data_IF_364618893189
#
_entry.id   IF_364618893189
#
_cell.length_a   1.000
_cell.length_b   1.000
_cell.length_c   1.000
_cell.angle_alpha   90.00
_cell.angle_beta   90.00
_cell.angle_gamma   90.00
#
_symmetry.space_group_name_H-M   'P 1'
#
loop_
_entity.id
_entity.type
_entity.pdbx_description
1 polymer ?
#
# COMPACT_ATOMS: atom_id res chain seq x y z
N UNK A 1 -18.21 66.23 -8.18
CA UNK A 1 -19.38 65.94 -8.38
C UNK A 1 -18.85 65.55 -10.06
N UNK A 2 -19.18 64.69 -10.93
CA UNK A 2 -19.94 63.62 -11.29
C UNK A 2 -18.93 64.20 -13.07
N UNK A 3 -18.02 63.40 -13.35
CA UNK A 3 -18.62 62.49 -15.09
C UNK A 3 -18.06 61.15 -15.18
N UNK A 4 -19.13 60.51 -15.10
CA UNK A 4 -19.11 58.90 -15.44
C UNK A 4 -19.50 58.59 -17.20
N UNK A 5 -18.50 57.53 -17.62
CA UNK A 5 -18.69 57.30 -18.97
C UNK A 5 -17.42 55.90 -19.15
N UNK A 6 -18.01 54.49 -19.39
CA UNK A 6 -19.06 53.81 -19.58
C UNK A 6 -18.36 53.32 -21.31
N UNK A 7 -17.64 52.05 -21.35
CA UNK A 7 -17.82 50.74 -21.73
C UNK A 7 -16.95 50.61 -23.39
N UNK A 8 -16.03 49.68 -23.78
CA UNK A 8 -16.29 48.37 -24.04
C UNK A 8 -15.17 47.69 -24.32
N UNK A 9 -15.26 46.45 -24.26
CA UNK A 9 -14.69 44.94 -24.76
C UNK A 9 -13.96 44.90 -25.68
N UNK A 10 -13.16 43.91 -25.96
CA UNK A 10 -12.43 42.91 -26.47
C UNK A 10 -12.02 41.62 -26.03
N UNK A 11 -12.28 40.83 -25.35
CA UNK A 11 -12.56 39.56 -26.14
C UNK A 11 -10.87 39.14 -26.68
N UNK A 12 -10.44 37.78 -25.72
CA UNK A 12 -9.95 36.55 -25.86
C UNK A 12 -10.92 35.76 -25.55
N UNK A 13 -11.40 34.64 -26.25
CA UNK A 13 -12.03 33.58 -25.88
C UNK A 13 -10.75 32.35 -26.44
N UNK A 14 -10.62 32.23 -24.60
CA UNK A 14 -9.62 31.07 -24.58
C UNK A 14 -10.50 29.49 -24.81
N UNK A 15 -10.00 29.26 -25.80
CA UNK A 15 -10.58 27.60 -26.08
C UNK A 15 -9.86 26.77 -24.52
N UNK A 16 -10.70 26.06 -24.07
CA UNK A 16 -9.98 24.94 -23.20
C UNK A 16 -10.88 24.00 -24.02
N UNK A 17 -9.65 23.54 -24.90
CA UNK A 17 -10.01 22.23 -25.29
C UNK A 17 -10.42 21.50 -23.73
N UNK A 18 -12.41 20.58 -24.31
CA UNK A 18 -12.49 19.35 -23.86
C UNK A 18 -11.18 18.48 -24.16
N UNK A 19 -10.69 18.21 -23.34
CA UNK A 19 -9.97 16.79 -22.95
C UNK A 19 -10.93 15.41 -22.41
N UNK A 20 -11.83 15.19 -23.26
CA UNK A 20 -12.88 13.91 -22.91
C UNK A 20 -11.65 12.46 -23.41
N UNK A 21 -11.15 12.75 -21.91
CA UNK A 21 -10.04 11.38 -21.90
C UNK A 21 -10.22 11.22 -20.41
N UNK A 22 -10.98 9.79 -19.57
CA UNK A 22 -11.24 8.65 -20.10
C UNK A 22 -10.26 7.98 -19.08
N UNK A 23 -9.98 8.41 -18.74
CA UNK A 23 -9.26 7.35 -17.29
C UNK A 23 -9.87 7.01 -15.94
N UNK A 24 -10.69 7.19 -15.51
CA UNK A 24 -10.78 6.57 -14.07
C UNK A 24 -9.51 6.46 -12.94
N UNK A 25 -8.76 7.09 -12.99
CA UNK A 25 -8.09 7.07 -11.56
C UNK A 25 -8.80 6.17 -10.45
N UNK A 26 -8.51 4.98 -10.84
CA UNK A 26 -8.56 4.15 -9.42
C UNK A 26 -7.88 4.18 -8.66
N UNK A 27 -7.95 5.78 -7.95
CA UNK A 27 -7.14 5.91 -6.80
C UNK A 27 -7.54 4.40 -5.88
N UNK A 28 -6.47 3.58 -5.95
CA UNK A 28 -6.71 2.66 -5.11
C UNK A 28 -6.75 2.89 -3.75
N UNK A 29 -7.99 3.15 -3.24
CA UNK A 29 -8.14 4.11 -1.66
C UNK A 29 -6.91 3.34 -1.06
N UNK A 30 -5.69 3.75 -0.64
CA UNK A 30 -4.90 3.16 0.39
C UNK A 30 -5.16 1.98 1.06
N UNK A 31 -4.87 0.83 0.34
CA UNK A 31 -5.50 -0.02 1.46
C UNK A 31 -5.06 -0.01 2.84
N UNK A 32 -5.45 0.75 4.38
CA UNK A 32 -4.67 0.88 5.34
C UNK A 32 -3.70 -0.43 5.71
N UNK A 33 -2.19 -0.50 5.23
CA UNK A 33 -1.37 -1.02 5.43
C UNK A 33 -0.75 -1.42 6.69
N UNK A 34 -1.45 -0.94 7.87
CA UNK A 34 -1.42 -1.03 9.33
C UNK A 34 -1.98 -1.96 9.72
N UNK A 35 -3.31 -2.04 8.94
CA UNK A 35 -4.43 -3.19 9.30
C UNK A 35 -3.83 -4.56 8.89
N UNK A 36 -2.86 -4.90 8.14
CA UNK A 36 -2.61 -6.18 7.75
C UNK A 36 -2.75 -7.29 8.89
N UNK A 37 -2.82 -8.52 8.32
CA UNK A 37 -2.92 -9.86 9.17
C UNK A 37 -1.80 -10.88 8.60
N UNK A 38 -1.69 -11.54 9.21
CA UNK A 38 -0.81 -12.67 9.04
C UNK A 38 -0.65 -14.11 9.47
N UNK A 39 -0.45 -15.25 9.60
CA UNK A 39 -0.50 -15.92 7.74
C UNK A 39 -2.16 -15.41 7.43
N UNK A 40 -1.82 -15.25 5.93
CA UNK A 40 -3.23 -15.80 5.35
C UNK A 40 -3.35 -17.11 4.87
N UNK A 41 -4.48 -17.47 4.32
CA UNK A 41 -4.83 -18.94 3.90
C UNK A 41 -5.99 -18.57 2.63
N UNK A 42 -5.78 -19.84 2.00
CA UNK A 42 -6.76 -19.63 0.60
C UNK A 42 -8.14 -19.25 1.13
N UNK A 43 -9.43 -18.96 0.26
CA UNK A 43 -10.69 -18.73 0.54
C UNK A 43 -11.28 -19.81 -0.40
N UNK A 44 -10.72 -20.97 -1.25
CA UNK A 44 -11.29 -21.76 -1.83
C UNK A 44 -11.77 -21.07 -3.13
N UNK A 45 -11.60 -19.80 -3.47
CA UNK A 45 -11.97 -18.96 -4.73
C UNK A 45 -11.01 -18.52 -5.42
N UNK A 46 -10.64 -18.49 -7.14
CA UNK A 46 -9.78 -17.78 -7.77
C UNK A 46 -10.30 -16.77 -7.88
N UNK A 47 -9.23 -15.46 -7.60
CA UNK A 47 -9.14 -14.31 -8.44
C UNK A 47 -9.50 -13.48 -10.13
N UNK A 48 -9.72 -12.71 -10.03
CA UNK A 48 -9.90 -12.12 -11.42
C UNK A 48 -8.59 -12.50 -12.38
N UNK A 49 -7.42 -12.69 -11.74
CA UNK A 49 -6.47 -12.80 -12.39
C UNK A 49 -5.94 -14.12 -12.70
N UNK A 50 -6.96 -15.12 -12.09
CA UNK A 50 -6.55 -16.41 -12.15
C UNK A 50 -5.87 -17.19 -10.78
N UNK A 51 -5.22 -16.46 -10.18
CA UNK A 51 -4.54 -16.57 -8.72
C UNK A 51 -5.80 -16.71 -7.56
N UNK A 52 -5.05 -17.41 -6.60
CA UNK A 52 -5.83 -18.36 -4.98
C UNK A 52 -6.48 -16.58 -4.62
N UNK A 53 -7.39 -16.62 -4.59
CA UNK A 53 -7.41 -15.40 -3.29
C UNK A 53 -7.69 -15.83 -2.33
N UNK A 54 -7.07 -15.08 -1.41
CA UNK A 54 -6.53 -15.05 0.01
C UNK A 54 -7.22 -14.10 0.82
N UNK A 55 -7.26 -14.75 2.56
CA UNK A 55 -7.94 -13.72 3.24
C UNK A 55 -6.97 -13.90 4.80
N UNK A 56 -6.61 -13.33 5.27
CA UNK A 56 -6.23 -13.42 6.75
C UNK A 56 -7.07 -14.81 7.63
N UNK A 57 -5.80 -15.66 8.06
CA UNK A 57 -6.37 -16.69 8.92
C UNK A 57 -7.08 -16.53 9.88
N UNK A 58 -8.17 -17.34 10.38
CA UNK A 58 -8.89 -17.49 11.99
C UNK A 58 -7.70 -17.29 13.14
N UNK A 59 -7.58 -16.13 13.73
CA UNK A 59 -6.44 -15.78 14.63
C UNK A 59 -5.24 -15.12 14.11
N UNK A 60 -5.35 -14.82 13.10
CA UNK A 60 -4.16 -14.01 11.97
C UNK A 60 -3.58 -12.51 13.11
N UNK A 61 -2.21 -13.29 13.23
CA UNK A 61 -1.27 -12.05 14.05
C UNK A 61 -1.69 -10.49 13.65
N UNK A 62 -2.09 -9.63 14.13
CA UNK A 62 -1.86 -8.28 13.75
C UNK A 62 -0.48 -7.38 13.55
N UNK A 63 -0.68 -7.07 12.58
CA UNK A 63 1.08 -6.75 11.95
C UNK A 63 1.42 -5.30 12.47
N UNK A 64 0.62 -4.73 12.35
CA UNK A 64 0.65 -3.29 13.28
C UNK A 64 1.35 -3.03 14.82
N UNK A 65 1.17 -4.44 15.27
CA UNK A 65 2.00 -4.08 16.48
C UNK A 65 3.82 -4.29 16.34
N UNK A 66 4.37 -4.43 14.86
CA UNK A 66 5.59 -4.64 14.74
C UNK A 66 6.05 -3.05 14.34
N UNK A 67 5.24 -2.26 14.21
CA UNK A 67 5.88 -0.87 13.80
C UNK A 67 6.52 -0.18 15.32
N UNK A 68 7.91 0.11 14.86
CA UNK A 68 7.80 0.87 15.66
C UNK A 68 10.07 -0.36 16.65
N UNK A 69 9.17 -1.46 16.36
CA UNK A 69 10.14 -2.42 16.93
C UNK A 69 11.01 -2.58 16.57
N UNK A 70 12.28 -2.79 17.04
CA UNK A 70 13.84 -3.78 16.77
C UNK A 70 13.25 -4.66 15.61
N UNK A 71 14.18 -5.17 14.66
CA UNK A 71 13.91 -6.01 13.60
C UNK A 71 13.94 -7.38 14.11
N UNK A 72 15.09 -7.65 15.12
CA UNK A 72 15.48 -8.95 16.15
C UNK A 72 14.17 -9.31 16.84
N UNK A 73 13.62 -8.52 17.66
CA UNK A 73 12.23 -8.64 18.61
C UNK A 73 10.93 -8.77 17.34
N UNK A 74 10.57 -7.79 16.39
CA UNK A 74 9.82 -8.28 15.34
C UNK A 74 9.48 -9.38 15.17
N UNK A 75 11.03 -10.13 14.68
CA UNK A 75 11.17 -11.87 14.21
C UNK A 75 10.47 -12.50 15.13
N UNK A 76 10.90 -12.23 16.15
CA UNK A 76 10.64 -12.79 17.21
C UNK A 76 9.28 -13.23 17.61
N UNK A 77 8.46 -11.64 17.57
CA UNK A 77 7.19 -11.71 17.67
C UNK A 77 5.86 -11.89 16.37
N UNK A 78 6.77 -11.65 15.09
CA UNK A 78 6.06 -12.56 14.31
C UNK A 78 6.63 -14.39 14.52
N UNK A 79 7.32 -14.70 14.79
CA UNK A 79 7.28 -15.70 14.57
C UNK A 79 6.30 -17.01 15.18
N UNK A 80 6.02 -15.97 16.60
CA UNK A 80 5.10 -16.65 17.41
C UNK A 80 3.80 -17.04 16.97
N UNK A 81 3.45 -16.22 15.88
CA UNK A 81 2.13 -15.88 15.06
C UNK A 81 2.15 -16.59 13.69
N UNK A 82 3.33 -17.57 13.88
CA UNK A 82 3.19 -18.39 12.64
C UNK A 82 4.22 -17.88 11.15
N UNK A 83 4.32 -16.29 11.25
CA UNK A 83 4.52 -15.71 10.21
C UNK A 83 6.50 -15.41 10.22
N UNK A 84 6.72 -15.19 9.15
CA UNK A 84 8.33 -14.47 8.94
C UNK A 84 8.07 -12.66 8.11
N UNK A 85 9.66 -12.23 9.10
CA UNK A 85 9.18 -10.91 8.57
C UNK A 85 10.56 -10.58 7.17
N UNK A 86 10.03 -10.59 6.09
CA UNK A 86 11.34 -10.20 4.84
C UNK A 86 11.09 -8.55 5.12
N UNK A 87 12.81 -8.00 5.18
CA UNK A 87 12.68 -6.68 5.15
C UNK A 87 13.25 -5.99 3.08
N UNK A 88 12.19 -5.48 2.92
CA UNK A 88 11.74 -5.12 1.24
C UNK A 88 12.77 -3.59 1.03
N UNK A 89 12.87 -2.54 2.37
CA UNK A 89 13.36 -1.80 2.23
C UNK A 89 14.09 -1.13 3.36
N UNK A 90 15.79 -1.23 3.08
CA UNK A 90 16.44 -0.91 4.36
C UNK A 90 16.68 0.22 4.24
N UNK A 91 17.01 1.11 5.41
CA UNK A 91 17.32 2.68 5.04
C UNK A 91 17.05 3.31 4.47
N UNK A 92 16.16 3.31 3.68
CA UNK A 92 15.70 3.81 2.10
C UNK A 92 16.30 2.83 0.84
N UNK A 93 16.87 1.95 0.99
CA UNK A 93 17.35 0.95 -0.17
C UNK A 93 16.78 -0.11 -0.17
N UNK A 94 16.33 -0.40 -1.23
CA UNK A 94 15.40 -1.38 -1.36
C UNK A 94 16.63 -2.94 -1.44
N UNK A 95 15.45 -3.98 -1.36
CA UNK A 95 16.18 -4.95 -1.14
C UNK A 95 15.58 -6.16 -1.86
N UNK A 96 16.81 -7.45 -2.31
CA UNK A 96 15.85 -8.39 -2.71
C UNK A 96 14.49 -9.36 -2.08
N UNK A 97 13.97 -9.77 -2.46
CA UNK A 97 12.62 -9.66 -2.09
C UNK A 97 11.91 -11.49 -2.84
N UNK A 98 11.57 -12.67 -2.27
CA UNK A 98 10.82 -13.65 -3.11
C UNK A 98 10.10 -13.12 -3.99
N UNK A 99 9.74 -13.41 -5.28
CA UNK A 99 8.49 -13.27 -6.21
C UNK A 99 7.65 -13.84 -5.63
N UNK A 100 7.63 -15.63 -5.16
CA UNK A 100 6.72 -16.04 -5.01
C UNK A 100 5.64 -16.03 -3.73
N UNK A 101 4.19 -16.23 -4.10
CA UNK A 101 3.18 -16.18 -3.03
C UNK A 101 3.84 -16.70 -1.88
N UNK A 102 4.06 -16.54 -0.40
CA UNK A 102 4.01 -17.14 0.35
C UNK A 102 3.34 -16.13 1.21
N UNK A 103 1.95 -16.83 1.35
CA UNK A 103 0.97 -16.50 2.64
C UNK A 103 1.42 -16.30 4.21
N UNK A 104 2.96 -16.27 5.01
CA UNK A 104 3.30 -16.46 5.72
C UNK A 104 4.28 -15.31 5.72
N UNK A 105 4.82 -14.75 4.85
CA UNK A 105 5.64 -13.50 4.96
C UNK A 105 5.12 -12.03 5.01
N UNK A 106 5.86 -11.63 5.65
CA UNK A 106 5.76 -10.07 5.86
C UNK A 106 6.71 -9.26 5.48
N UNK A 107 6.52 -8.37 4.40
CA UNK A 107 7.37 -7.90 4.31
C UNK A 107 6.90 -5.83 4.95
N UNK A 108 7.71 -5.24 5.07
CA UNK A 108 8.46 -4.43 5.93
C UNK A 108 9.66 -3.55 5.36
N UNK A 109 9.51 -2.20 5.86
CA UNK A 109 9.88 -1.52 5.46
C UNK A 109 11.08 -1.13 7.21
N UNK A 110 12.60 -0.77 7.03
CA UNK A 110 13.35 -0.67 8.05
C UNK A 110 14.26 0.99 8.28
N UNK A 111 14.25 1.58 9.22
CA UNK A 111 15.19 2.90 8.81
C UNK A 111 15.85 2.53 10.86
N UNK A 112 16.97 2.94 10.75
CA UNK A 112 18.09 2.55 11.62
C UNK A 112 17.71 1.14 12.48
N UNK A 113 17.47 0.23 11.74
CA UNK A 113 17.09 -1.02 12.35
C UNK A 113 15.55 -1.37 13.37
N UNK A 114 14.72 -0.34 13.11
CA UNK A 114 13.38 -0.39 13.44
C UNK A 114 12.49 -0.40 12.09
N UNK A 115 11.45 -1.13 12.48
CA UNK A 115 10.08 -1.18 11.94
C UNK A 115 9.32 -0.33 11.40
N UNK A 116 9.42 0.76 10.25
CA UNK A 116 8.86 2.02 10.15
C UNK A 116 7.22 1.63 9.57
N UNK A 117 7.20 0.56 8.49
CA UNK A 117 6.19 0.40 7.92
C UNK A 117 6.03 -0.95 7.77
N UNK A 118 4.59 -1.61 7.94
CA UNK A 118 4.67 -2.57 6.50
C UNK A 118 3.88 -2.26 5.39
N UNK A 119 4.49 -3.07 4.35
CA UNK A 119 4.23 -3.15 2.58
C UNK A 119 3.11 -4.02 2.60
N UNK A 120 2.91 -4.96 3.10
CA UNK A 120 2.24 -6.38 2.56
C UNK A 120 2.48 -7.67 3.45
N UNK A 121 1.61 -8.61 3.20
CA UNK A 121 1.51 -10.22 3.93
C UNK A 121 1.32 -10.76 2.59
N UNK A 122 1.91 -12.04 1.99
CA UNK A 122 1.54 -12.72 1.75
C UNK A 122 2.67 -12.62 0.17
N UNK A 123 3.10 -11.28 -0.42
CA UNK A 123 3.55 -11.30 -1.51
C UNK A 123 4.01 -11.59 -2.83
N UNK A 124 3.62 -11.50 -3.85
CA UNK A 124 3.18 -11.47 -5.11
C UNK A 124 3.18 -10.24 -5.36
N UNK A 125 3.94 -10.08 -6.69
CA UNK A 125 3.40 -8.77 -7.79
C UNK A 125 2.70 -9.27 -9.26
#
# INVERSE_FOLDING_TARGET
MLALVVVIVLAVAGIAIAARGGEEEKTTKGTNLSALRCPLEPTGKTGAGGQPELRPAKGAFDTSVLIGMRLAEAREKAGQGGCDIVVSVQDGAGQPVPIDINPKLIYVYTEKGRITRIEGVGGGI
#
